data_IF_628554978497
#
_entry.id   IF_628554978497
#
_cell.length_a   1.000
_cell.length_b   1.000
_cell.length_c   1.000
_cell.angle_alpha   90.00
_cell.angle_beta   90.00
_cell.angle_gamma   90.00
#
_symmetry.space_group_name_H-M   'P 1'
#
loop_
_entity.id
_entity.type
_entity.pdbx_description
1 polymer ?
#
# COMPACT_ATOMS: atom_id res chain seq x y z
N UNK A 1 0.26 -2.14 2.85
CA UNK A 1 0.73 -2.08 1.81
C UNK A 1 0.53 -1.69 0.91
N UNK A 2 0.96 -0.74 -0.33
CA UNK A 2 0.06 0.00 -0.93
C UNK A 2 0.94 -0.02 -2.52
N UNK A 3 -0.25 0.19 -3.34
CA UNK A 3 -0.27 0.21 -4.68
C UNK A 3 0.79 1.39 -5.44
N UNK A 4 1.72 1.15 -6.05
CA UNK A 4 2.22 2.22 -6.56
C UNK A 4 1.94 2.96 -7.87
N UNK A 5 1.13 2.60 -7.89
CA UNK A 5 0.38 3.52 -9.21
C UNK A 5 -0.21 4.97 -8.59
N UNK A 6 -1.21 4.41 -6.93
CA UNK A 6 -1.60 5.76 -6.60
C UNK A 6 -0.62 6.86 -6.34
N UNK A 7 0.63 5.79 -5.68
CA UNK A 7 1.83 7.29 -5.57
C UNK A 7 2.09 7.82 -6.61
N UNK A 8 2.36 7.27 -7.79
CA UNK A 8 2.54 7.77 -9.46
C UNK A 8 1.65 8.67 -9.44
N UNK A 9 0.38 8.29 -9.33
CA UNK A 9 -0.88 9.17 -9.92
C UNK A 9 -0.88 10.46 -9.44
N UNK A 10 -0.53 10.40 -7.54
CA UNK A 10 -0.09 11.60 -6.53
C UNK A 10 0.79 12.64 -7.03
N UNK A 11 2.23 12.03 -7.34
CA UNK A 11 3.01 12.91 -8.16
C UNK A 11 3.46 13.24 -9.21
N UNK A 12 1.94 12.92 -10.26
CA UNK A 12 1.82 13.66 -11.53
C UNK A 12 0.94 14.97 -11.04
N UNK A 13 -0.13 14.48 -10.17
CA UNK A 13 -1.12 15.38 -10.13
C UNK A 13 -0.23 16.72 -9.70
N UNK A 14 0.31 16.37 -8.65
CA UNK A 14 0.99 17.44 -7.89
C UNK A 14 2.33 17.78 -8.48
N UNK A 15 2.89 17.28 -9.38
CA UNK A 15 4.19 17.70 -10.12
C UNK A 15 5.43 17.57 -8.98
N UNK A 16 5.03 16.42 -8.34
CA UNK A 16 6.29 15.77 -7.09
C UNK A 16 7.23 14.56 -7.36
N UNK A 17 7.82 14.44 -6.72
CA UNK A 17 8.60 13.72 -6.72
C UNK A 17 8.92 12.86 -5.38
N UNK A 18 7.83 12.26 -4.88
CA UNK A 18 8.24 11.29 -3.64
C UNK A 18 7.83 10.11 -3.62
N UNK A 19 9.74 9.81 -3.03
CA UNK A 19 10.04 8.02 -3.07
C UNK A 19 8.61 7.18 -2.55
N UNK A 20 9.01 6.27 -3.65
CA UNK A 20 7.69 5.17 -2.75
C UNK A 20 8.27 4.96 -1.40
N UNK A 21 9.23 4.62 -0.31
CA UNK A 21 9.53 4.39 0.85
C UNK A 21 9.01 5.65 1.66
N UNK A 22 8.83 6.63 1.22
CA UNK A 22 8.70 7.41 1.93
C UNK A 22 7.40 7.46 2.23
N UNK A 23 6.32 6.93 1.81
CA UNK A 23 5.13 6.63 2.14
C UNK A 23 4.91 5.27 3.58
N UNK A 24 6.52 4.94 3.85
CA UNK A 24 6.15 4.37 5.33
C UNK A 24 5.17 2.86 5.53
N UNK A 25 4.88 2.26 3.85
CA UNK A 25 4.28 0.88 3.64
C UNK A 25 5.41 -0.24 3.90
N UNK A 26 5.02 -0.99 4.42
CA UNK A 26 6.21 -2.41 4.17
C UNK A 26 6.02 -2.81 2.95
N UNK A 27 5.03 -3.28 1.75
CA UNK A 27 5.24 -3.85 0.66
C UNK A 27 4.71 -2.57 -0.19
N UNK A 28 5.55 -2.60 -0.83
CA UNK A 28 4.84 -1.70 -2.40
C UNK A 28 4.35 -2.44 -3.51
N UNK A 29 2.96 -3.03 -4.08
CA UNK A 29 3.01 -3.32 -5.31
C UNK A 29 2.56 -2.94 -6.88
N UNK A 30 2.57 -3.42 -7.51
CA UNK A 30 2.45 -2.58 -9.11
C UNK A 30 1.68 -3.78 -9.64
N UNK A 31 0.22 -3.35 -10.17
CA UNK A 31 -0.62 -4.13 -11.37
C UNK A 31 -1.67 -4.95 -10.19
N UNK A 32 -1.98 -4.05 -9.42
CA UNK A 32 -3.24 -5.31 -8.54
C UNK A 32 -4.31 -4.16 -7.46
N UNK A 33 -5.65 -4.24 -7.94
CA UNK A 33 -5.93 -3.64 -7.31
C UNK A 33 -6.40 -3.84 -5.57
N UNK A 34 -6.00 -3.07 -4.72
CA UNK A 34 -5.75 -3.85 -3.36
C UNK A 34 -7.24 -3.64 -2.83
N UNK A 35 -7.62 -2.77 -2.88
CA UNK A 35 -9.05 -2.03 -2.40
C UNK A 35 -9.98 -3.38 -2.39
N UNK A 36 -9.97 -4.13 -3.84
CA UNK A 36 -11.15 -5.57 -3.66
C UNK A 36 -10.58 -6.50 -3.11
N UNK A 37 -9.05 -6.61 -2.41
CA UNK A 37 -8.89 -7.15 -1.51
C UNK A 37 -9.36 -7.39 -0.04
N UNK A 38 -9.78 -6.33 0.24
CA UNK A 38 -10.67 -6.58 1.82
C UNK A 38 -11.30 -7.43 2.22
N UNK A 39 -10.75 -8.18 3.10
CA UNK A 39 -11.60 -9.25 3.92
C UNK A 39 -11.18 -10.70 3.44
N UNK A 40 -10.41 -10.75 2.52
CA UNK A 40 -9.78 -12.14 1.93
C UNK A 40 -8.37 -11.99 2.17
N UNK A 41 -7.86 -13.67 1.94
CA UNK A 41 -6.83 -14.03 2.14
C UNK A 41 -6.13 -14.01 0.70
N UNK A 42 -4.44 -13.66 1.21
CA UNK A 42 -3.63 -13.69 -0.05
C UNK A 42 -2.78 -14.45 -0.03
N UNK A 43 -2.32 -14.44 -0.96
CA UNK A 43 -0.24 -15.12 -0.70
C UNK A 43 0.47 -14.59 -1.75
N UNK A 44 1.19 -14.24 -0.87
CA UNK A 44 2.56 -13.40 -1.23
C UNK A 44 3.66 -14.11 -0.95
N UNK A 45 4.32 -14.60 -2.69
CA UNK A 45 5.62 -15.36 -2.23
C UNK A 45 5.28 -16.77 -1.15
N UNK A 46 6.05 -17.24 -0.08
CA UNK A 46 5.25 -17.98 0.53
C UNK A 46 4.83 -17.58 1.96
N UNK A 47 4.58 -16.32 1.82
CA UNK A 47 3.64 -15.76 2.76
C UNK A 47 2.07 -15.60 3.05
N UNK A 48 1.17 -15.77 3.91
CA UNK A 48 -0.03 -15.88 3.89
C UNK A 48 -0.24 -14.82 4.57
N UNK A 49 -0.92 -13.86 4.18
CA UNK A 49 -2.01 -12.90 4.61
C UNK A 49 -3.50 -12.65 5.07
N UNK A 50 -4.61 -12.29 5.29
CA UNK A 50 -5.33 -11.93 5.97
C UNK A 50 -5.30 -10.19 5.83
N UNK A 51 -6.27 -10.03 4.88
CA UNK A 51 -6.45 -8.59 4.25
C UNK A 51 -7.61 -7.91 5.12
N UNK A 52 -7.18 -7.06 6.60
CA UNK A 52 -8.49 -6.92 7.52
C UNK A 52 -8.95 -6.20 6.99
N UNK A 53 -8.79 -4.30 6.64
CA UNK A 53 -9.32 -2.76 6.10
C UNK A 53 -8.28 -2.58 5.40
N UNK A 54 -8.88 -0.82 4.79
CA UNK A 54 -8.22 0.29 4.29
C UNK A 54 -6.86 0.65 5.06
N UNK A 55 -5.88 1.24 4.87
CA UNK A 55 -5.26 1.94 5.73
C UNK A 55 -5.67 3.45 5.13
N UNK A 56 -5.68 3.93 6.33
CA UNK A 56 -6.30 5.61 6.00
C UNK A 56 -5.02 6.29 6.08
N UNK A 57 -5.05 7.40 5.50
CA UNK A 57 -3.70 7.95 5.45
C UNK A 57 -3.82 9.22 6.65
N UNK A 58 -3.30 9.65 7.45
CA UNK A 58 -3.09 9.83 8.67
C UNK A 58 -2.42 11.02 9.03
N UNK A 59 -2.95 12.01 9.76
CA UNK A 59 -2.08 13.14 10.27
C UNK A 59 -0.26 12.94 10.00
N UNK A 60 -0.20 11.77 10.69
CA UNK A 60 1.51 11.89 10.66
C UNK A 60 1.87 11.33 9.60
N UNK A 61 1.42 10.87 8.52
CA UNK A 61 1.87 10.76 7.18
C UNK A 61 1.86 12.11 6.51
N UNK A 62 0.74 13.22 6.49
CA UNK A 62 0.95 14.09 5.93
C UNK A 62 2.18 15.35 6.91
N UNK A 63 2.38 14.71 7.52
CA UNK A 63 3.96 15.79 8.47
C UNK A 63 4.80 15.28 7.91
N UNK A 64 4.87 13.76 7.74
CA UNK A 64 6.29 13.27 7.20
C UNK A 64 6.44 13.59 5.96
N UNK A 65 5.53 13.92 5.06
CA UNK A 65 6.00 14.47 3.94
C UNK A 65 5.63 15.58 3.54
N UNK A 66 5.06 16.47 4.41
CA UNK A 66 4.96 17.66 4.52
C UNK A 66 4.55 18.32 3.61
N UNK A 67 3.10 17.47 3.13
CA UNK A 67 1.95 17.73 2.16
C UNK A 67 0.74 17.49 3.14
N UNK A 68 -0.03 18.93 3.00
CA UNK A 68 -1.30 18.68 3.66
C UNK A 68 -2.14 17.77 2.59
N UNK A 69 -2.32 18.07 1.56
CA UNK A 69 -2.89 17.16 0.41
C UNK A 69 -2.58 16.32 0.54
N UNK A 70 -2.02 14.88 1.06
CA UNK A 70 -2.07 13.93 1.32
C UNK A 70 -3.09 12.88 1.84
N UNK A 71 -3.85 13.72 2.74
CA UNK A 71 -4.85 13.13 3.70
C UNK A 71 -5.89 13.01 2.65
N UNK A 72 -6.56 14.12 1.59
CA UNK A 72 -7.31 14.21 0.83
C UNK A 72 -7.45 13.00 -0.26
N UNK A 73 -5.98 13.47 -0.86
CA UNK A 73 -5.58 12.57 -1.84
C UNK A 73 -5.63 10.69 -1.82
N UNK A 74 -5.05 10.68 -0.74
CA UNK A 74 -4.99 9.19 -0.68
C UNK A 74 -6.32 8.53 0.39
N UNK A 75 -6.86 9.19 0.78
CA UNK A 75 -8.50 8.43 0.71
C UNK A 75 -8.85 7.35 -0.14
N UNK A 76 -9.19 6.02 0.66
CA UNK A 76 -9.02 4.79 -0.42
C UNK A 76 -8.07 4.56 -0.74
N UNK A 77 -6.86 4.95 -0.87
CA UNK A 77 -6.24 5.16 -1.86
C UNK A 77 -4.58 4.90 -1.02
N UNK A 78 -4.74 4.58 0.17
CA UNK A 78 -3.29 4.44 0.92
C UNK A 78 -3.47 3.06 0.90
N UNK A 79 -3.78 2.45 0.79
CA UNK A 79 -3.02 0.69 0.84
C UNK A 79 -4.53 -0.26 1.70
N UNK A 80 -3.65 -1.40 1.93
CA UNK A 80 -4.39 -2.35 2.82
C UNK A 80 -3.53 -3.16 3.87
N UNK A 81 -4.47 -2.97 4.88
CA UNK A 81 -3.61 -3.29 6.44
C UNK A 81 -3.81 -4.73 6.89
N UNK A 82 -2.91 -5.89 6.71
CA UNK A 82 -3.02 -6.99 6.99
C UNK A 82 -2.26 -7.81 8.18
N UNK A 83 -2.94 -9.01 8.25
CA UNK A 83 -2.26 -9.83 9.42
C UNK A 83 -1.80 -10.83 8.83
N UNK A 84 -0.07 -10.92 9.31
CA UNK A 84 0.43 -11.70 8.59
C UNK A 84 -0.16 -13.51 9.61
N UNK A 85 -0.05 -14.32 8.84
CA UNK A 85 -0.46 -15.69 9.04
C UNK A 85 0.55 -16.09 9.39
N UNK A 86 1.28 -16.42 8.59
CA UNK A 86 2.60 -17.17 8.45
C UNK A 86 3.92 -16.57 8.51
N UNK A 87 5.17 -17.37 8.90
CA UNK A 87 6.29 -16.90 8.75
C UNK A 87 6.76 -17.30 7.29
N UNK A 88 7.94 -16.56 6.59
CA UNK A 88 8.39 -16.44 5.33
C UNK A 88 9.25 -15.38 4.93
N UNK A 89 9.70 -15.67 3.99
CA UNK A 89 10.31 -14.17 3.47
C UNK A 89 9.87 -13.75 1.82
N UNK A 90 9.88 -12.41 1.81
CA UNK A 90 9.14 -12.19 0.91
C UNK A 90 10.14 -11.26 -0.31
N UNK A 91 10.32 -11.49 -1.81
CA UNK A 91 11.09 -10.92 -2.42
C UNK A 91 10.61 -10.40 -3.52
N UNK A 92 11.38 -9.11 -4.05
CA UNK A 92 11.18 -8.45 -5.10
C UNK A 92 10.82 -9.43 -6.15
N UNK A 93 9.72 -8.96 -6.92
CA UNK A 93 8.86 -9.69 -8.03
C UNK A 93 8.47 -10.99 -7.75
N UNK A 94 7.88 -11.28 -6.26
CA UNK A 94 6.85 -12.20 -5.91
C UNK A 94 5.11 -11.90 -6.41
N UNK A 95 4.65 -12.44 -6.94
CA UNK A 95 3.01 -12.35 -7.09
C UNK A 95 2.36 -12.31 -6.07
N UNK A 96 1.31 -11.46 -5.73
CA UNK A 96 0.44 -11.40 -4.88
C UNK A 96 -0.88 -12.22 -5.42
N UNK A 97 -1.59 -13.32 -5.00
CA UNK A 97 -2.50 -14.30 -4.97
C UNK A 97 -3.14 -14.40 -4.15
N UNK A 98 -5.10 -14.61 -4.77
CA UNK A 98 -5.90 -14.36 -3.47
C UNK A 98 -5.80 -16.25 -3.71
N UNK A 99 -6.41 -16.52 -1.90
CA UNK A 99 -6.03 -18.13 -1.66
C UNK A 99 -7.62 -18.09 -1.89
#
# INVERSE_FOLDING_TARGET
IIESENIDEYNLKYKSNIPYLNFRRNIITKGIKLNDLVEKRIKIGSIELEVIDLCRPCRHLSEKLNRNDVIKEFLRKGGIRCRIINDGKIYLGDKIKII
#
